data_IF_583977124689
#
_entry.id   IF_583977124689
#
_cell.length_a   1.000
_cell.length_b   1.000
_cell.length_c   1.000
_cell.angle_alpha   90.00
_cell.angle_beta   90.00
_cell.angle_gamma   90.00
#
_symmetry.space_group_name_H-M   'P 1'
#
loop_
_entity.id
_entity.type
_entity.pdbx_description
1 polymer ?
#
# COMPACT_ATOMS: atom_id res chain seq x y z
N UNK A 1 60.17 -29.95 -2.39
CA UNK A 1 59.40 -30.22 -2.03
C UNK A 1 58.04 -29.85 -2.79
N UNK A 2 57.45 -29.89 -3.28
CA UNK A 2 56.66 -28.57 -4.79
C UNK A 2 55.42 -29.09 -3.81
N UNK A 3 54.84 -28.58 -2.60
CA UNK A 3 53.36 -28.45 -1.98
C UNK A 3 52.65 -27.96 -3.03
N UNK A 4 51.67 -29.03 -3.67
CA UNK A 4 50.76 -28.84 -4.45
C UNK A 4 49.62 -28.22 -3.38
N UNK A 5 49.22 -27.24 -3.71
CA UNK A 5 48.08 -26.22 -3.26
C UNK A 5 46.27 -26.73 -3.62
N UNK A 6 46.28 -28.00 -3.10
CA UNK A 6 44.74 -28.29 -3.81
C UNK A 6 44.14 -26.89 -4.07
N UNK A 7 43.80 -26.90 -5.54
CA UNK A 7 42.34 -25.73 -5.77
C UNK A 7 41.51 -26.24 -4.80
N UNK A 8 40.93 -25.10 -3.57
CA UNK A 8 39.80 -24.82 -3.08
C UNK A 8 38.87 -25.07 -4.37
N UNK A 9 38.11 -26.36 -4.30
CA UNK A 9 36.91 -26.45 -5.11
C UNK A 9 36.20 -25.06 -4.23
N UNK A 10 35.83 -24.55 -5.73
CA UNK A 10 34.88 -23.10 -6.25
C UNK A 10 33.62 -23.65 -5.61
N UNK A 11 32.90 -23.50 -4.46
CA UNK A 11 31.62 -23.88 -3.92
C UNK A 11 30.05 -22.87 -4.65
N UNK A 12 29.63 -24.01 -5.16
CA UNK A 12 28.78 -23.04 -6.01
C UNK A 12 27.50 -22.76 -5.34
N UNK A 13 26.63 -21.88 -5.59
CA UNK A 13 25.77 -21.50 -4.76
C UNK A 13 24.80 -22.48 -4.99
N UNK A 14 24.36 -23.20 -6.04
CA UNK A 14 23.40 -23.86 -6.12
C UNK A 14 23.93 -25.60 -4.81
N UNK A 15 24.79 -25.69 -4.22
CA UNK A 15 25.54 -26.69 -3.65
C UNK A 15 24.92 -26.21 -1.91
N UNK A 16 24.17 -25.42 -2.05
CA UNK A 16 23.44 -24.92 -1.06
C UNK A 16 22.21 -25.35 -0.30
N UNK A 17 21.76 -26.24 0.73
CA UNK A 17 20.63 -26.29 1.19
C UNK A 17 18.93 -25.12 0.79
N UNK A 18 18.01 -25.66 0.80
CA UNK A 18 17.30 -24.36 0.74
C UNK A 18 17.05 -23.81 1.86
N UNK A 19 17.16 -23.86 3.04
CA UNK A 19 17.24 -23.12 3.95
C UNK A 19 18.44 -22.06 3.99
N UNK A 20 19.46 -22.15 3.88
CA UNK A 20 20.27 -21.34 3.34
C UNK A 20 20.18 -20.39 1.99
N UNK A 21 19.70 -20.81 1.06
CA UNK A 21 19.32 -20.67 0.13
C UNK A 21 18.12 -19.51 0.08
N UNK A 22 17.25 -19.85 0.95
CA UNK A 22 16.22 -18.60 1.11
C UNK A 22 16.54 -17.54 2.33
N UNK A 23 17.81 -17.83 3.50
CA UNK A 23 18.26 -16.85 4.08
C UNK A 23 18.95 -15.95 3.25
N UNK A 24 19.97 -16.09 2.42
CA UNK A 24 20.53 -15.32 1.37
C UNK A 24 19.60 -14.90 0.71
N UNK A 25 18.60 -15.21 -0.28
CA UNK A 25 17.46 -14.33 -1.16
C UNK A 25 16.91 -13.36 -0.22
N UNK A 26 16.86 -13.70 1.34
CA UNK A 26 15.99 -12.47 2.45
C UNK A 26 16.96 -11.20 2.18
N UNK A 27 18.05 -11.57 2.15
CA UNK A 27 18.98 -9.78 2.17
C UNK A 27 18.81 -9.10 0.51
N UNK A 28 17.99 -9.99 -0.51
CA UNK A 28 18.31 -8.92 -1.56
C UNK A 28 16.67 -8.66 -1.81
N UNK A 29 16.99 -7.70 -2.22
CA UNK A 29 15.73 -6.82 -2.94
C UNK A 29 15.27 -7.84 -4.76
N UNK A 30 13.71 -7.38 -4.02
CA UNK A 30 12.91 -7.67 -5.20
C UNK A 30 13.39 -8.18 -6.93
N UNK A 31 14.17 -6.87 -7.39
CA UNK A 31 14.87 -7.30 -8.96
C UNK A 31 16.08 -8.32 -7.93
N UNK A 32 16.60 -7.86 -7.58
CA UNK A 32 18.00 -9.25 -7.40
C UNK A 32 17.91 -10.63 -7.09
N UNK A 33 16.61 -10.67 -6.24
CA UNK A 33 15.82 -12.25 -6.18
C UNK A 33 15.02 -12.72 -7.46
N UNK A 34 14.87 -11.81 -8.45
CA UNK A 34 14.24 -11.80 -9.94
C UNK A 34 15.53 -12.36 -10.99
N UNK A 35 16.41 -11.84 -10.98
CA UNK A 35 17.46 -11.54 -11.59
C UNK A 35 18.50 -12.63 -11.40
N UNK A 36 18.44 -13.34 -9.64
CA UNK A 36 19.36 -14.88 -9.69
C UNK A 36 18.19 -16.31 -9.75
N UNK A 37 17.25 -15.95 -9.74
CA UNK A 37 16.16 -16.74 -10.27
C UNK A 37 15.96 -17.11 -11.59
N UNK A 38 16.51 -16.22 -12.44
CA UNK A 38 16.37 -16.10 -14.29
C UNK A 38 17.82 -17.43 -14.22
N UNK A 39 18.39 -17.35 -13.35
CA UNK A 39 19.41 -18.18 -13.78
C UNK A 39 19.83 -19.44 -13.80
N UNK A 40 18.78 -19.88 -13.01
CA UNK A 40 19.08 -21.98 -13.45
C UNK A 40 17.36 -22.28 -12.00
N UNK A 41 16.79 -22.81 -12.64
CA UNK A 41 15.87 -23.78 -12.24
C UNK A 41 15.47 -23.42 -10.13
N UNK A 42 16.66 -24.22 -9.79
CA UNK A 42 17.00 -24.04 -8.30
C UNK A 42 16.83 -23.16 -7.66
N UNK A 43 17.54 -21.88 -8.16
CA UNK A 43 17.11 -20.20 -7.78
C UNK A 43 15.47 -20.39 -8.00
N UNK A 44 14.80 -20.49 -9.21
CA UNK A 44 13.72 -19.83 -9.57
C UNK A 44 12.50 -20.58 -8.63
N UNK A 45 12.74 -22.00 -8.17
CA UNK A 45 12.25 -22.54 -6.91
C UNK A 45 12.31 -21.98 -5.68
N UNK A 46 13.37 -21.06 -5.34
CA UNK A 46 13.77 -20.49 -4.28
C UNK A 46 13.02 -18.72 -4.00
N UNK A 47 12.90 -18.11 -5.28
CA UNK A 47 12.21 -17.07 -5.90
C UNK A 47 10.81 -17.51 -5.06
N UNK A 48 10.08 -18.24 -5.73
CA UNK A 48 8.93 -18.90 -5.67
C UNK A 48 8.03 -19.08 -4.52
N UNK A 49 9.26 -19.33 -3.70
CA UNK A 49 9.29 -19.79 -2.01
C UNK A 49 8.00 -18.31 -1.31
N UNK A 50 7.27 -18.74 -1.04
CA UNK A 50 6.15 -17.42 -0.18
C UNK A 50 6.73 -16.89 0.84
N UNK A 51 7.83 -17.44 1.48
CA UNK A 51 8.23 -17.31 3.01
C UNK A 51 9.38 -16.41 2.57
N UNK A 52 9.44 -15.60 1.28
CA UNK A 52 10.24 -14.22 1.05
C UNK A 52 9.90 -13.57 1.02
N UNK A 53 8.25 -13.58 0.95
CA UNK A 53 7.50 -12.06 0.24
C UNK A 53 6.66 -12.02 1.70
N UNK A 54 7.05 -11.84 3.10
CA UNK A 54 6.07 -11.58 3.61
C UNK A 54 5.99 -9.58 3.77
N UNK A 55 6.43 -9.41 3.22
CA UNK A 55 6.76 -7.75 3.46
C UNK A 55 6.53 -7.62 1.81
N UNK A 56 5.90 -6.30 1.26
CA UNK A 56 5.81 -5.83 -0.12
C UNK A 56 6.26 -4.81 -0.23
N UNK A 57 6.64 -3.84 -0.56
CA UNK A 57 7.24 -2.45 -0.98
C UNK A 57 7.05 -1.25 -2.21
N UNK A 58 6.18 -0.75 -2.22
CA UNK A 58 6.36 -0.44 -3.63
C UNK A 58 6.63 1.76 -3.70
N UNK A 59 7.68 1.96 -4.35
CA UNK A 59 8.05 3.46 -4.10
C UNK A 59 7.50 3.81 -5.58
N UNK A 60 6.89 2.84 -6.53
CA UNK A 60 6.49 3.34 -8.00
C UNK A 60 5.57 2.71 -8.40
N UNK A 61 4.73 3.46 -9.14
CA UNK A 61 3.84 2.54 -9.92
C UNK A 61 3.96 1.68 -10.81
N UNK A 62 5.00 1.60 -11.46
CA UNK A 62 5.89 1.28 -12.48
C UNK A 62 6.40 -0.44 -11.88
N UNK A 63 6.81 -0.55 -10.61
CA UNK A 63 6.99 -1.39 -9.74
C UNK A 63 6.10 -2.31 -9.85
N UNK A 64 4.63 -2.08 -9.69
CA UNK A 64 3.52 -2.74 -9.64
C UNK A 64 2.81 -3.74 -10.86
N UNK A 65 3.91 -3.58 -12.03
CA UNK A 65 4.01 -4.41 -13.61
C UNK A 65 4.88 -5.47 -13.60
N UNK A 66 6.20 -5.05 -12.75
CA UNK A 66 6.79 -6.13 -12.60
C UNK A 66 6.88 -7.38 -12.14
N UNK A 67 7.56 -8.40 -13.10
CA UNK A 67 7.28 -9.58 -12.79
C UNK A 67 8.26 -10.10 -11.56
N UNK A 68 8.42 -9.59 -10.20
CA UNK A 68 9.76 -9.59 -9.29
C UNK A 68 9.04 -9.69 -7.83
N UNK A 69 7.74 -9.96 -7.57
CA UNK A 69 7.36 -10.21 -6.49
C UNK A 69 6.22 -11.43 -6.72
N UNK A 70 5.85 -12.05 -5.77
CA UNK A 70 5.04 -13.07 -5.32
C UNK A 70 3.97 -12.41 -4.42
N UNK A 71 2.30 -12.27 -4.93
CA UNK A 71 1.66 -12.46 -3.68
C UNK A 71 0.93 -13.70 -3.52
N UNK A 72 1.15 -14.02 -2.15
CA UNK A 72 0.83 -15.20 -1.41
C UNK A 72 0.43 -15.59 -0.28
N UNK A 73 -0.47 -16.11 0.37
CA UNK A 73 -0.79 -16.20 1.71
C UNK A 73 0.04 -16.02 2.63
N UNK A 74 1.24 -15.74 2.32
CA UNK A 74 2.39 -15.24 3.20
C UNK A 74 2.82 -13.89 3.42
N UNK A 75 1.68 -12.57 2.64
CA UNK A 75 1.80 -11.68 2.63
C UNK A 75 1.43 -10.91 3.72
N UNK A 76 2.18 -10.48 4.89
CA UNK A 76 1.67 -9.55 6.00
C UNK A 76 1.89 -8.14 5.89
N UNK A 77 2.86 -7.45 5.38
CA UNK A 77 2.61 -5.95 4.66
C UNK A 77 2.71 -5.56 3.57
N UNK A 78 1.76 -4.86 2.82
CA UNK A 78 2.10 -4.67 1.87
C UNK A 78 1.86 -2.29 1.41
N UNK A 79 2.75 -1.98 1.11
CA UNK A 79 2.85 -0.82 1.28
C UNK A 79 3.20 -0.13 -0.24
N UNK A 80 2.35 1.06 -0.74
CA UNK A 80 2.43 1.34 -1.79
C UNK A 80 2.40 3.23 -1.36
N UNK A 81 4.06 3.28 -1.76
CA UNK A 81 3.94 5.31 -1.45
C UNK A 81 4.46 5.37 -2.77
N UNK A 82 3.81 7.07 -3.24
CA UNK A 82 4.18 7.77 -4.33
C UNK A 82 4.81 8.87 -3.52
N UNK A 83 5.46 9.56 -3.79
CA UNK A 83 6.32 10.31 -2.98
C UNK A 83 6.69 10.85 -4.37
N UNK A 84 6.65 12.14 -4.88
CA UNK A 84 7.64 12.95 -5.79
C UNK A 84 8.75 12.89 -4.90
N UNK A 85 10.12 12.92 -5.14
CA UNK A 85 11.41 12.61 -4.68
C UNK A 85 11.80 14.24 -4.19
N UNK A 86 11.11 14.73 -4.85
CA UNK A 86 11.33 16.77 -4.22
C UNK A 86 10.15 17.53 -3.68
N UNK A 87 8.88 16.67 -3.70
CA UNK A 87 7.80 17.15 -3.00
C UNK A 87 7.00 16.26 -2.14
N UNK A 88 7.44 16.28 -0.86
CA UNK A 88 6.73 15.08 0.49
C UNK A 88 5.40 15.69 0.80
N UNK A 89 5.12 16.55 0.52
CA UNK A 89 3.49 16.68 0.23
C UNK A 89 2.70 16.38 -0.80
N UNK A 90 2.36 15.78 -1.31
CA UNK A 90 1.70 15.01 -2.76
C UNK A 90 0.78 15.85 -2.77
N UNK A 91 0.65 17.10 -3.23
CA UNK A 91 -1.08 17.75 -3.58
C UNK A 91 -1.19 17.12 -5.08
N UNK A 92 -2.79 16.05 -5.07
CA UNK A 92 -3.18 16.07 -6.39
C UNK A 92 -3.12 17.14 -7.51
N UNK A 93 -3.36 18.31 -6.90
CA UNK A 93 -2.94 19.88 -7.64
C UNK A 93 -1.81 19.58 -9.01
N UNK A 94 -0.52 19.86 -7.59
CA UNK A 94 0.81 19.78 -8.67
C UNK A 94 0.73 18.65 -9.60
N UNK A 95 0.43 17.21 -9.17
CA UNK A 95 0.32 16.22 -10.51
C UNK A 95 -0.26 16.71 -11.38
N UNK A 96 -1.57 17.28 -11.29
CA UNK A 96 -2.69 17.63 -12.26
C UNK A 96 -1.96 19.08 -13.06
N UNK A 97 -0.54 19.75 -13.17
CA UNK A 97 -0.38 20.65 -13.70
C UNK A 97 0.41 20.63 -15.12
N UNK A 98 0.28 19.56 -15.69
CA UNK A 98 0.84 19.10 -16.87
C UNK A 98 0.34 17.95 -17.42
N UNK A 99 0.00 18.09 -19.06
CA UNK A 99 -1.24 17.31 -19.74
C UNK A 99 -0.11 15.89 -19.72
N UNK A 100 1.18 15.52 -19.68
CA UNK A 100 1.78 14.76 -19.00
C UNK A 100 1.88 14.26 -18.36
N UNK A 101 1.51 14.92 -16.49
CA UNK A 101 1.75 13.85 -15.96
C UNK A 101 -0.03 13.87 -15.66
N UNK A 102 -0.72 14.21 -15.81
CA UNK A 102 -2.66 13.66 -15.59
C UNK A 102 -2.79 12.75 -17.31
N UNK A 103 -1.65 12.65 -18.21
CA UNK A 103 -1.85 10.96 -18.82
C UNK A 103 -0.78 9.89 -18.08
N UNK A 104 0.11 10.01 -17.71
CA UNK A 104 0.46 8.93 -16.25
C UNK A 104 -0.59 8.94 -14.97
N UNK A 105 -1.23 9.80 -14.86
CA UNK A 105 -2.09 9.54 -13.88
C UNK A 105 -3.41 8.89 -14.21
N UNK A 106 -4.17 9.29 -15.52
CA UNK A 106 -4.81 8.29 -16.05
C UNK A 106 -4.55 7.00 -16.38
N UNK A 107 -3.65 6.93 -17.27
CA UNK A 107 -3.39 5.46 -17.59
C UNK A 107 -2.81 4.32 -16.30
N UNK A 108 -2.97 4.85 -14.51
CA UNK A 108 -2.17 4.49 -13.60
C UNK A 108 -3.85 4.51 -12.97
N UNK A 109 -4.55 4.70 -13.04
CA UNK A 109 -5.38 4.77 -12.41
C UNK A 109 -6.07 3.91 -12.03
N UNK A 110 -6.44 2.81 -12.67
CA UNK A 110 -6.74 1.20 -12.52
C UNK A 110 -5.49 0.45 -11.48
N UNK A 111 -4.65 0.86 -11.90
CA UNK A 111 -3.28 0.02 -11.90
C UNK A 111 -3.51 -0.26 -10.37
N UNK A 112 -3.14 0.40 -9.28
CA UNK A 112 -3.25 0.04 -7.70
C UNK A 112 -4.90 -0.52 -7.84
N UNK A 113 -5.96 -0.58 -7.48
CA UNK A 113 -6.95 -1.15 -7.57
C UNK A 113 -7.49 -2.22 -8.07
N UNK A 114 -6.49 -2.34 -8.96
CA UNK A 114 -6.18 -3.76 -10.25
C UNK A 114 -5.17 -4.54 -9.14
N UNK A 115 -4.48 -4.36 -8.82
CA UNK A 115 -3.40 -4.81 -7.83
C UNK A 115 -4.03 -4.92 -6.46
N UNK A 116 -4.43 -4.56 -5.73
CA UNK A 116 -5.20 -4.28 -4.25
C UNK A 116 -6.21 -5.75 -5.05
N UNK A 117 -6.77 -5.80 -5.89
CA UNK A 117 -8.06 -6.39 -5.87
C UNK A 117 -7.61 -8.19 -6.35
N UNK A 118 -6.21 -8.13 -6.78
CA UNK A 118 -5.30 -9.53 -6.50
C UNK A 118 -4.67 -9.59 -5.67
N UNK A 119 -4.64 -8.62 -4.18
CA UNK A 119 -4.15 -9.15 -2.61
C UNK A 119 -5.39 -9.27 -2.49
N UNK A 120 -6.34 -8.91 -2.41
CA UNK A 120 -7.80 -9.38 -2.11
C UNK A 120 -7.75 -11.08 -1.86
N UNK A 121 -7.67 -11.54 -3.27
CA UNK A 121 -8.34 -13.07 -3.76
C UNK A 121 -6.83 -13.57 -3.61
N UNK A 122 -5.80 -12.78 -3.06
CA UNK A 122 -4.51 -14.06 -3.01
C UNK A 122 -3.78 -13.82 -1.21
N UNK A 123 -4.07 -12.53 -0.59
CA UNK A 123 -3.37 -12.54 0.51
C UNK A 123 -4.63 -12.34 1.80
N UNK A 124 -5.08 -13.44 1.87
CA UNK A 124 -5.69 -13.52 3.31
C UNK A 124 -5.54 -13.37 4.53
N UNK A 125 -3.89 -13.21 4.93
CA UNK A 125 -3.27 -12.74 6.23
C UNK A 125 -2.89 -11.75 6.34
N UNK A 126 -3.05 -10.79 5.60
CA UNK A 126 -2.47 -9.53 5.26
C UNK A 126 -3.04 -8.65 6.74
N UNK A 127 -1.64 -8.16 7.84
CA UNK A 127 -1.80 -7.27 9.04
C UNK A 127 -1.80 -5.80 8.74
N UNK A 128 -0.78 -5.51 7.69
CA UNK A 128 -0.76 -4.02 7.69
C UNK A 128 -0.84 -3.45 6.21
N UNK A 129 -1.37 -2.41 6.01
CA UNK A 129 -1.16 -2.07 4.55
C UNK A 129 -0.90 -0.11 4.44
N UNK A 130 -0.09 0.21 4.01
CA UNK A 130 0.02 1.77 3.50
C UNK A 130 0.55 2.12 1.62
N UNK A 131 -1.25 3.03 2.02
CA UNK A 131 -1.27 3.55 0.74
C UNK A 131 -1.41 4.95 1.25
N UNK A 132 0.36 5.41 0.42
CA UNK A 132 0.48 6.68 0.46
C UNK A 132 0.65 7.39 -1.09
N UNK A 133 -0.19 8.66 -0.63
CA UNK A 133 -0.54 9.05 -1.96
C UNK A 133 -1.86 8.41 -2.76
N UNK A 134 -1.95 7.46 -2.32
CA UNK A 134 -3.05 6.55 -3.43
C UNK A 134 -4.02 7.22 -4.30
N UNK A 135 -4.15 7.90 -5.38
CA UNK A 135 -5.15 9.28 -5.40
C UNK A 135 -6.50 8.78 -6.00
N UNK A 136 -6.33 7.80 -6.72
CA UNK A 136 -7.26 6.67 -7.29
C UNK A 136 -8.00 5.75 -6.87
N UNK A 137 -7.22 5.41 -5.75
CA UNK A 137 -7.92 4.33 -4.73
C UNK A 137 -9.29 4.59 -4.28
N UNK A 138 -10.40 3.77 -4.55
CA UNK A 138 -11.62 4.35 -3.61
C UNK A 138 -11.85 3.83 -2.41
N UNK A 139 -13.25 3.81 -2.31
CA UNK A 139 -14.06 3.28 -1.39
C UNK A 139 -14.42 2.15 -1.38
N UNK A 140 -14.67 1.46 -2.37
CA UNK A 140 -15.56 0.60 -2.61
C UNK A 140 -14.39 -0.79 -2.58
N UNK A 141 -12.94 -0.27 -3.41
CA UNK A 141 -12.10 -1.08 -3.09
C UNK A 141 -11.32 -1.48 -1.68
N UNK A 142 -11.28 0.03 -0.83
CA UNK A 142 -10.41 -0.26 0.50
C UNK A 142 -12.02 -0.98 1.37
N UNK A 143 -13.14 -1.23 0.96
CA UNK A 143 -14.17 -2.12 1.70
C UNK A 143 -14.19 -3.27 1.20
N UNK A 144 -13.68 -3.49 -0.13
CA UNK A 144 -13.44 -4.96 -0.56
C UNK A 144 -12.31 -5.36 0.39
N UNK A 145 -11.14 -4.93 0.07
CA UNK A 145 -9.86 -5.28 0.98
C UNK A 145 -10.27 -5.57 2.38
N UNK A 146 -11.02 -4.73 3.16
CA UNK A 146 -11.37 -4.94 4.40
C UNK A 146 -12.26 -6.26 4.95
N UNK A 147 -13.13 -6.28 4.08
CA UNK A 147 -13.62 -8.08 4.01
C UNK A 147 -12.96 -9.09 3.89
N UNK A 148 -11.90 -9.05 2.48
CA UNK A 148 -11.21 -10.10 2.26
C UNK A 148 -10.13 -10.48 2.96
N UNK A 149 -9.01 -9.28 3.53
CA UNK A 149 -8.47 -9.95 4.83
C UNK A 149 -8.79 -9.53 6.22
N UNK A 150 -9.64 -10.77 6.63
CA UNK A 150 -10.00 -10.32 8.36
C UNK A 150 -9.16 -9.95 9.52
N UNK A 151 -7.80 -10.20 8.81
CA UNK A 151 -6.66 -10.01 10.09
C UNK A 151 -5.82 -9.03 9.88
N UNK A 152 -6.06 -7.69 8.64
CA UNK A 152 -5.83 -6.45 9.09
C UNK A 152 -6.46 -5.73 10.08
N UNK A 153 -5.03 -5.03 11.00
CA UNK A 153 -4.41 -4.77 12.04
C UNK A 153 -4.30 -3.11 11.69
N UNK A 154 -3.86 -2.53 10.72
CA UNK A 154 -2.89 -1.56 10.42
C UNK A 154 -3.53 -1.01 8.93
N UNK A 155 -4.65 -0.11 8.88
CA UNK A 155 -4.40 0.98 8.34
C UNK A 155 -3.84 2.17 7.77
N UNK A 156 -3.05 1.99 6.73
CA UNK A 156 -3.07 4.10 6.62
C UNK A 156 -3.19 3.90 5.04
N UNK A 157 -3.91 5.50 5.25
CA UNK A 157 -3.88 5.95 4.12
C UNK A 157 -3.55 7.79 3.77
N UNK A 158 -2.58 8.21 3.69
CA UNK A 158 -2.24 9.53 3.06
C UNK A 158 -2.41 10.04 1.68
N UNK A 159 -2.99 11.23 1.53
CA UNK A 159 -3.44 11.70 0.51
C UNK A 159 -3.80 11.08 -0.69
N UNK A 160 -4.97 9.81 -0.15
CA UNK A 160 -5.82 9.46 -1.12
C UNK A 160 -6.96 10.45 -1.44
N UNK A 161 -7.06 11.21 -2.33
CA UNK A 161 -7.76 12.14 -2.53
C UNK A 161 -9.54 11.91 -2.62
N UNK A 162 -9.60 10.46 -3.20
CA UNK A 162 -11.28 9.53 -3.49
C UNK A 162 -11.22 8.72 -2.42
N UNK A 163 -10.56 8.69 -1.15
CA UNK A 163 -11.08 8.34 0.13
C UNK A 163 -12.22 9.20 0.48
N UNK A 164 -13.31 8.62 1.10
CA UNK A 164 -14.40 9.73 1.56
C UNK A 164 -14.85 8.87 3.17
N UNK A 165 -15.89 9.61 3.73
CA UNK A 165 -16.67 8.91 4.75
C UNK A 165 -17.27 7.40 4.49
N UNK A 166 -17.33 6.77 3.52
CA UNK A 166 -17.79 5.74 3.01
C UNK A 166 -16.79 4.64 3.51
N UNK A 167 -15.50 4.73 3.16
CA UNK A 167 -14.08 4.37 4.37
C UNK A 167 -14.25 3.96 4.97
N UNK A 168 -14.56 5.26 5.95
CA UNK A 168 -14.96 5.16 7.34
C UNK A 168 -16.04 4.25 7.99
N UNK A 169 -17.10 4.31 7.18
CA UNK A 169 -17.97 3.21 7.42
C UNK A 169 -18.26 2.43 6.85
N UNK A 170 -17.16 1.46 6.00
CA UNK A 170 -16.52 0.47 5.72
C UNK A 170 -15.83 -0.28 7.43
N UNK A 171 -15.07 0.90 7.39
CA UNK A 171 -13.83 0.71 8.27
C UNK A 171 -14.91 -0.33 10.07
N UNK A 172 -15.91 0.82 10.15
CA UNK A 172 -16.76 0.50 11.25
C UNK A 172 -17.45 -1.01 10.95
N UNK A 173 -17.78 -1.50 9.67
CA UNK A 173 -18.79 -2.71 9.50
C UNK A 173 -17.95 -3.48 9.27
N UNK A 174 -16.53 -3.29 8.87
CA UNK A 174 -15.42 -4.42 7.93
C UNK A 174 -14.31 -4.90 9.04
N UNK A 175 -13.90 -4.08 9.42
CA UNK A 175 -12.48 -3.66 10.05
C UNK A 175 -12.57 -4.15 11.54
N UNK A 176 -13.27 -5.49 12.29
CA UNK A 176 -13.03 -5.99 13.32
C UNK A 176 -11.70 -5.88 14.06
N UNK A 177 -10.96 -6.95 13.41
CA UNK A 177 -9.31 -6.87 13.94
C UNK A 177 -8.79 -5.54 13.75
N UNK A 178 -8.84 -4.60 12.87
CA UNK A 178 -8.61 -3.36 12.60
C UNK A 178 -7.99 -2.80 14.40
N UNK A 179 -6.51 -2.61 14.34
CA UNK A 179 -6.29 -1.78 15.77
C UNK A 179 -5.97 -0.27 15.51
N UNK A 180 -5.49 0.09 14.24
CA UNK A 180 -4.84 1.41 13.80
C UNK A 180 -5.51 1.93 12.55
N UNK A 181 -6.13 3.07 12.64
CA UNK A 181 -6.39 3.13 11.03
C UNK A 181 -5.98 4.84 11.32
N UNK A 182 -5.08 5.24 9.95
CA UNK A 182 -4.59 6.57 9.95
C UNK A 182 -5.27 7.45 8.73
N UNK A 183 -5.83 8.01 8.62
CA UNK A 183 -6.65 8.66 7.30
C UNK A 183 -6.08 10.13 7.65
N UNK A 184 -4.63 10.38 6.67
CA UNK A 184 -4.06 12.14 6.80
C UNK A 184 -3.97 12.42 5.26
N UNK A 185 -4.27 13.99 5.02
CA UNK A 185 -4.50 14.64 3.86
C UNK A 185 -5.46 13.98 2.97
N UNK A 186 -6.42 13.40 3.69
CA UNK A 186 -7.20 12.61 2.78
C UNK A 186 -8.73 13.74 2.81
N UNK A 187 -8.71 14.74 1.96
CA UNK A 187 -9.55 15.99 2.08
C UNK A 187 -11.09 15.86 1.78
N UNK A 188 -11.87 14.47 1.49
CA UNK A 188 -12.81 14.17 0.95
C UNK A 188 -13.30 13.30 2.54
N UNK A 189 -12.18 12.86 3.67
CA UNK A 189 -12.89 12.59 5.37
C UNK A 189 -13.16 13.96 5.98
N UNK A 190 -14.15 13.76 6.33
CA UNK A 190 -15.03 15.22 7.52
C UNK A 190 -15.04 14.80 8.73
N UNK A 191 -14.85 16.28 10.14
CA UNK A 191 -14.77 15.76 10.93
C UNK A 191 -16.16 14.85 11.60
N UNK A 192 -17.28 14.87 10.53
CA UNK A 192 -18.27 14.64 11.42
C UNK A 192 -18.13 12.98 11.03
N UNK A 193 -17.67 12.61 10.09
CA UNK A 193 -17.43 10.83 9.74
C UNK A 193 -15.87 10.37 10.77
N UNK A 194 -15.64 10.91 10.81
CA UNK A 194 -14.32 10.93 11.90
C UNK A 194 -15.13 10.54 13.23
N UNK A 195 -15.86 11.26 13.67
CA UNK A 195 -17.10 11.21 15.01
C UNK A 195 -17.78 10.56 15.17
N UNK A 196 -18.19 10.32 14.10
CA UNK A 196 -19.11 8.41 13.70
C UNK A 196 -18.62 7.49 13.84
N UNK A 197 -17.17 7.28 13.32
CA UNK A 197 -15.98 6.11 13.45
C UNK A 197 -15.65 6.00 15.09
N UNK A 198 -15.35 6.98 15.74
CA UNK A 198 -14.98 6.85 17.02
C UNK A 198 -15.96 6.70 17.95
N UNK A 199 -16.80 6.91 17.60
CA UNK A 199 -18.65 6.29 18.27
C UNK A 199 -18.77 4.92 18.52
N UNK A 200 -18.82 4.02 16.90
CA UNK A 200 -18.52 3.13 16.80
C UNK A 200 -17.64 1.95 16.87
N UNK A 201 -16.19 2.49 16.67
CA UNK A 201 -15.30 1.95 16.82
C UNK A 201 -14.23 2.36 17.82
N UNK A 202 -14.42 2.33 19.19
CA UNK A 202 -14.19 3.24 20.62
C UNK A 202 -12.64 2.67 20.86
N UNK A 203 -12.13 1.47 20.16
CA UNK A 203 -10.88 0.71 20.31
C UNK A 203 -10.02 0.85 19.62
N UNK A 204 -10.64 1.67 18.37
CA UNK A 204 -9.79 1.70 17.22
C UNK A 204 -8.97 2.86 17.78
N UNK A 205 -7.65 2.79 17.28
CA UNK A 205 -6.03 4.08 17.42
C UNK A 205 -6.72 4.98 16.16
N UNK A 206 -7.56 5.93 16.15
CA UNK A 206 -7.73 6.75 15.10
C UNK A 206 -6.88 8.27 14.40
N UNK A 207 -5.40 8.16 13.90
CA UNK A 207 -4.91 8.93 13.66
C UNK A 207 -5.50 10.20 12.64
N UNK A 208 -5.69 11.02 12.49
CA UNK A 208 -6.41 11.80 11.28
C UNK A 208 -6.34 13.47 11.37
N UNK A 209 -4.79 13.52 11.87
CA UNK A 209 -4.30 15.45 12.03
C UNK A 209 -4.78 16.54 11.58
N UNK A 210 -4.18 16.04 9.95
CA UNK A 210 -4.11 16.89 8.61
C UNK A 210 -5.48 16.88 7.77
N UNK A 211 -6.61 15.71 8.26
CA UNK A 211 -7.62 15.56 6.86
C UNK A 211 -8.92 16.35 7.36
N UNK A 212 -9.32 16.80 8.64
CA UNK A 212 -10.20 16.89 9.44
C UNK A 212 -11.11 18.58 9.05
N UNK A 213 -9.78 18.89 8.73
CA UNK A 213 -9.91 20.71 8.22
C UNK A 213 -9.93 21.11 7.03
N UNK A 214 -9.40 19.64 5.80
CA UNK A 214 -9.33 20.35 4.61
C UNK A 214 -10.55 20.65 3.84
N UNK A 215 -10.31 21.13 2.50
CA UNK A 215 -11.65 21.84 1.90
C UNK A 215 -11.96 20.10 1.38
N UNK A 216 -12.85 19.91 0.79
CA UNK A 216 -13.49 18.65 0.48
C UNK A 216 -13.58 18.83 -0.91
N UNK A 217 -13.40 18.32 -2.67
CA UNK A 217 -13.64 18.47 -3.72
C UNK A 217 -14.99 18.79 -3.78
N UNK A 218 -15.96 18.61 -3.24
CA UNK A 218 -17.57 19.09 -3.12
C UNK A 218 -17.92 19.60 -2.00
N UNK A 219 -18.43 20.52 -1.91
CA UNK A 219 -19.09 21.23 -0.72
C UNK A 219 -19.98 20.34 -0.18
N UNK A 220 -19.77 20.16 1.50
CA UNK A 220 -21.50 19.29 1.58
C UNK A 220 -22.56 19.97 1.29
N UNK A 221 -23.77 19.16 0.92
CA UNK A 221 -24.72 19.90 0.97
C UNK A 221 -25.29 20.58 1.55
N UNK A 222 -25.53 21.80 1.57
CA UNK A 222 -26.21 22.60 2.27
C UNK A 222 -27.34 22.60 2.73
N UNK A 223 -27.80 21.22 3.81
CA UNK A 223 -29.06 21.33 4.15
C UNK A 223 -28.93 22.93 4.83
N UNK A 224 -29.90 23.32 4.42
CA UNK A 224 -30.21 25.13 5.02
C UNK A 224 -29.83 25.39 6.10
N UNK A 225 -29.84 26.93 6.26
CA UNK A 225 -29.91 28.08 7.38
C UNK A 225 -28.70 28.19 7.79
N UNK A 226 -27.50 27.90 7.11
CA UNK A 226 -26.10 28.83 8.38
C UNK A 226 -24.78 29.09 7.45
N UNK A 227 -25.61 30.28 6.40
CA UNK A 227 -24.21 30.78 5.52
C UNK A 227 -24.32 32.14 5.54
N UNK A 228 -24.78 32.85 6.34
CA UNK A 228 -25.38 34.50 6.24
C UNK A 228 -24.54 35.39 7.50
N UNK A 229 -23.28 35.02 8.15
CA UNK A 229 -22.87 35.53 9.14
C UNK A 229 -21.45 35.47 9.28
N UNK A 230 -20.50 35.54 8.05
CA UNK A 230 -19.37 36.15 8.06
C UNK A 230 -18.94 36.59 6.49
N UNK A 231 -19.06 37.48 6.36
CA UNK A 231 -18.11 38.54 5.75
C UNK A 231 -18.70 39.84 5.90
N UNK A 232 -16.95 40.31 6.77
CA UNK A 232 -17.02 41.67 6.97
C UNK A 232 -17.09 42.47 5.85
N UNK A 233 -17.51 44.08 5.95
CA UNK A 233 -17.87 45.10 5.24
C UNK A 233 -16.74 45.42 4.82
#
# INVERSE_FOLDING_TARGET
MWHTVRPLRAMHITQLNRECLLHLFSFLDKDSRKNLASTCPQLQDVFEDPALWPLLHFRSLLELKKDNFLLSPALRSLSICWYSSRVQVCSVEDWLKSALQRSICSRHESLVNDFLLRVCDRCPNLASVTLSGCGHVTDDCLARLLRCCPRLRALRLENCARVTNRTLAAVAAHGRALQTLHVDFCRNVSAAGLRRLRAACPRLVLRAEHSAAMIPDQLPSASGTALLKLMPR
#
